data_IF_313615798738
#
_entry.id   IF_313615798738
#
_cell.length_a   1.000
_cell.length_b   1.000
_cell.length_c   1.000
_cell.angle_alpha   90.00
_cell.angle_beta   90.00
_cell.angle_gamma   90.00
#
_symmetry.space_group_name_H-M   'P 1'
#
loop_
_entity.id
_entity.type
_entity.pdbx_description
1 polymer ?
#
# COMPACT_ATOMS: atom_id res chain seq x y z
N UNK A 1 -8.58 -7.07 -7.80
CA UNK A 1 -9.47 -7.76 -7.04
C UNK A 1 -9.72 -6.84 -5.39
N UNK A 2 -10.11 -5.83 -5.55
CA UNK A 2 -9.53 -4.95 -3.90
C UNK A 2 -10.01 -5.63 -2.62
N UNK A 3 -9.41 -5.16 -1.86
CA UNK A 3 -9.51 -5.82 -0.06
C UNK A 3 -10.85 -5.52 0.19
N UNK A 4 -11.11 -6.86 1.12
CA UNK A 4 -12.54 -6.51 1.48
C UNK A 4 -12.53 -5.31 2.27
N UNK A 5 -13.29 -4.79 2.45
CA UNK A 5 -13.77 -3.59 3.46
C UNK A 5 -13.69 -3.82 4.78
N UNK A 6 -13.83 -5.13 5.74
CA UNK A 6 -13.32 -5.84 7.00
C UNK A 6 -12.36 -5.94 6.86
N UNK A 7 -11.47 -6.10 5.69
CA UNK A 7 -9.84 -5.74 6.25
C UNK A 7 -9.19 -4.52 5.98
N UNK A 8 -9.75 -3.62 5.48
CA UNK A 8 -8.92 -2.18 5.41
C UNK A 8 -9.15 -1.37 6.49
N UNK A 9 -10.65 -1.49 6.78
CA UNK A 9 -10.70 -1.50 8.62
C UNK A 9 -9.85 -2.14 9.83
N UNK A 10 -9.46 -3.50 9.68
CA UNK A 10 -8.82 -3.90 10.73
C UNK A 10 -7.35 -3.75 10.28
N UNK A 11 -7.39 -2.85 9.12
CA UNK A 11 -5.95 -2.20 9.09
C UNK A 11 -5.23 -1.20 9.44
N UNK A 12 -6.46 -0.32 9.00
CA UNK A 12 -6.32 1.18 9.90
C UNK A 12 -6.23 1.45 11.34
N UNK A 13 -7.34 0.16 12.11
CA UNK A 13 -7.32 0.31 13.58
C UNK A 13 -5.60 -0.18 13.71
N UNK A 14 -5.76 -1.24 13.10
CA UNK A 14 -3.66 -1.62 13.37
C UNK A 14 -2.99 -0.49 12.98
N UNK A 15 -2.50 0.28 12.07
CA UNK A 15 -1.80 0.90 11.43
C UNK A 15 -2.12 2.42 12.65
N UNK A 16 -3.63 2.17 13.45
CA UNK A 16 -3.19 3.14 14.41
C UNK A 16 -2.69 3.20 15.54
N UNK A 17 -2.57 1.35 16.20
CA UNK A 17 -1.96 1.41 17.22
C UNK A 17 -0.56 0.95 17.13
N UNK A 18 -0.38 0.84 15.98
CA UNK A 18 1.68 0.77 15.74
C UNK A 18 1.87 2.33 15.73
N UNK A 19 1.07 3.25 15.19
CA UNK A 19 1.61 4.68 15.04
C UNK A 19 1.92 5.37 16.70
N UNK A 20 0.83 4.74 17.15
CA UNK A 20 1.00 4.81 18.78
C UNK A 20 2.46 4.49 19.62
N UNK A 21 2.09 2.91 19.21
CA UNK A 21 3.24 2.11 19.63
C UNK A 21 4.20 2.71 19.29
N UNK A 22 4.45 2.99 18.23
CA UNK A 22 6.11 3.94 17.86
C UNK A 22 6.38 5.32 18.57
N UNK A 23 5.26 6.00 18.81
CA UNK A 23 5.35 7.61 20.03
C UNK A 23 5.94 6.58 21.16
N UNK A 24 5.01 5.55 21.71
CA UNK A 24 5.36 5.29 22.98
C UNK A 24 7.35 4.75 22.61
N UNK A 25 7.45 4.09 21.95
CA UNK A 25 8.88 3.45 21.90
C UNK A 25 9.67 4.57 21.07
N UNK A 26 9.38 5.92 20.62
CA UNK A 26 9.95 7.25 20.67
C UNK A 26 10.75 7.46 22.13
N UNK A 27 9.73 7.53 22.62
CA UNK A 27 10.01 8.37 24.20
C UNK A 27 10.87 7.56 24.96
N UNK A 28 10.74 5.84 25.51
CA UNK A 28 11.22 5.44 26.07
C UNK A 28 12.35 4.54 25.73
N UNK A 29 12.15 3.74 24.40
CA UNK A 29 12.93 2.56 24.14
C UNK A 29 14.03 2.68 23.42
N UNK A 30 14.48 2.02 22.98
CA UNK A 30 16.10 2.00 21.86
C UNK A 30 15.84 2.36 20.87
N UNK A 31 16.79 2.89 19.37
CA UNK A 31 16.40 3.02 18.09
C UNK A 31 15.91 2.14 17.88
N UNK A 32 16.46 0.67 17.30
CA UNK A 32 16.34 -0.47 17.40
C UNK A 32 14.47 -0.87 17.12
N UNK A 33 13.91 -0.53 18.47
CA UNK A 33 12.45 -1.04 18.44
C UNK A 33 12.22 0.01 17.92
N UNK A 34 12.28 1.18 17.99
CA UNK A 34 11.42 1.92 16.90
C UNK A 34 11.47 1.68 15.50
N UNK A 35 12.78 1.31 14.78
CA UNK A 35 12.90 1.07 13.64
C UNK A 35 12.19 -0.15 13.21
N UNK A 36 12.25 -1.28 14.34
CA UNK A 36 11.15 -2.47 13.70
C UNK A 36 9.81 -2.01 13.87
N UNK A 37 9.11 -1.30 15.01
CA UNK A 37 7.69 -0.92 14.51
C UNK A 37 7.59 -0.01 13.33
N UNK A 38 8.48 0.35 12.62
CA UNK A 38 8.83 1.06 11.49
C UNK A 38 8.25 0.25 10.32
N UNK A 39 9.32 -0.62 10.27
CA UNK A 39 9.36 -1.45 9.17
C UNK A 39 7.80 -2.53 9.03
N UNK A 40 7.42 -2.35 10.34
CA UNK A 40 5.75 -3.39 10.54
C UNK A 40 4.67 -2.44 9.90
N UNK A 41 4.98 -0.92 10.69
CA UNK A 41 3.84 -0.35 9.78
C UNK A 41 4.19 0.26 8.67
N UNK A 42 5.12 0.38 8.15
CA UNK A 42 5.63 0.25 6.40
C UNK A 42 4.90 -0.83 5.72
N UNK A 43 5.13 -2.03 6.10
CA UNK A 43 4.88 -3.48 5.53
C UNK A 43 3.23 -3.34 5.58
N UNK A 44 2.47 -2.88 6.89
CA UNK A 44 1.07 -2.41 6.27
C UNK A 44 0.59 -1.56 5.25
N UNK A 45 1.42 -0.70 5.70
CA UNK A 45 0.62 0.37 4.08
C UNK A 45 1.31 0.14 2.61
N UNK A 46 2.21 -0.52 2.02
CA UNK A 46 2.47 -1.43 1.47
C UNK A 46 1.53 -2.49 1.00
N UNK A 47 0.86 -3.26 1.86
CA UNK A 47 -0.38 -4.03 1.34
C UNK A 47 -1.35 -3.52 0.67
N UNK A 48 -1.89 -1.96 1.08
CA UNK A 48 -3.14 -1.43 0.28
C UNK A 48 -2.59 -1.00 -0.72
N UNK A 49 -1.07 -0.84 -1.05
CA UNK A 49 -1.14 -0.11 -2.46
C UNK A 49 -0.50 -0.97 -2.80
N UNK A 50 0.05 -2.06 -2.87
CA UNK A 50 0.14 -3.10 -3.78
C UNK A 50 -0.98 -3.07 -4.50
N UNK A 51 -1.94 -3.39 -3.92
CA UNK A 51 -3.71 -4.25 -4.25
C UNK A 51 -3.85 -3.05 -5.49
N UNK A 52 -3.67 -1.39 -5.21
CA UNK A 52 -4.48 -0.07 -6.06
C UNK A 52 -3.83 -0.35 -7.20
N UNK A 53 -2.15 -0.56 -6.77
CA UNK A 53 -1.35 -0.96 -8.53
C UNK A 53 -1.63 -2.27 -9.37
N UNK A 54 -1.79 -2.92 -8.24
CA UNK A 54 -2.29 -4.12 -9.11
C UNK A 54 -3.76 -4.21 -9.92
N UNK A 55 -5.01 -3.55 -9.29
CA UNK A 55 -5.90 -2.83 -9.90
C UNK A 55 -5.58 -1.83 -10.98
N UNK A 56 -4.72 -1.03 -10.87
CA UNK A 56 -4.62 -0.12 -11.96
C UNK A 56 -3.68 -0.60 -13.09
N UNK A 57 -2.86 -1.91 -13.34
CA UNK A 57 -2.00 -3.11 -13.88
C UNK A 57 -3.32 -3.69 -14.77
N UNK A 58 -4.26 -4.42 -13.99
CA UNK A 58 -5.38 -5.00 -14.56
C UNK A 58 -6.00 -4.11 -15.69
N UNK A 59 -6.59 -2.74 -15.24
CA UNK A 59 -7.30 -2.08 -15.99
C UNK A 59 -6.76 -1.51 -17.16
N UNK A 60 -5.03 -1.46 -17.32
CA UNK A 60 -4.11 -1.11 -17.90
C UNK A 60 -4.19 -2.35 -18.93
N UNK A 61 -3.84 -3.49 -18.46
CA UNK A 61 -4.11 -5.22 -19.25
C UNK A 61 -5.65 -5.12 -19.89
N UNK A 62 -6.59 -4.80 -19.69
CA UNK A 62 -7.88 -5.16 -20.08
C UNK A 62 -7.90 -3.82 -21.36
N UNK A 63 -7.41 -2.59 -21.28
CA UNK A 63 -7.51 -1.56 -22.20
C UNK A 63 -6.60 -2.08 -23.51
N UNK A 64 -5.77 -2.47 -23.54
CA UNK A 64 -4.72 -3.06 -24.21
C UNK A 64 -5.29 -4.16 -25.18
N UNK A 65 -7.07 -4.72 -25.00
CA UNK A 65 -7.35 -5.86 -25.48
C UNK A 65 -7.77 -5.53 -27.06
N UNK A 66 -7.99 -4.17 -27.49
CA UNK A 66 -7.90 -3.76 -29.05
C UNK A 66 -7.34 -2.73 -29.32
N UNK A 67 -6.08 -3.44 -30.20
CA UNK A 67 -5.45 -2.83 -31.74
C UNK A 67 -4.96 -1.47 -31.24
N UNK A 68 -5.14 -0.37 -29.82
CA UNK A 68 -4.29 0.67 -29.87
C UNK A 68 -2.91 0.82 -28.53
N UNK A 69 -2.05 1.13 -30.03
CA UNK A 69 -0.52 1.03 -29.22
C UNK A 69 -0.72 2.12 -27.91
N UNK A 70 -0.34 1.59 -26.60
CA UNK A 70 -0.12 2.16 -25.64
C UNK A 70 0.26 3.66 -25.28
N UNK A 71 1.25 3.61 -26.76
CA UNK A 71 1.66 5.17 -26.86
C UNK A 71 0.67 5.07 -28.01
N UNK A 72 -0.34 6.59 -27.73
CA UNK A 72 -1.22 6.53 -28.91
C UNK A 72 -0.14 7.50 -29.77
N UNK A 73 -1.39 6.71 -31.49
CA UNK A 73 -0.52 7.27 -32.43
C UNK A 73 0.37 8.26 -33.11
N UNK A 74 1.50 7.58 -33.45
CA UNK A 74 2.34 8.76 -33.15
C UNK A 74 2.39 9.14 -34.82
N UNK A 75 1.49 10.16 -35.11
CA UNK A 75 1.35 10.89 -36.50
C UNK A 75 2.53 11.60 -36.30
N UNK A 76 3.23 10.95 -37.57
CA UNK A 76 4.97 11.73 -37.97
C UNK A 76 4.58 11.86 -39.13
#
# INVERSE_FOLDING_TARGET
MALSKTVIDSLDDAKAALRNALAYAARNERPMVCESIAKILFTVESIESSECIMDTLDNLKSKNGDGENPFGKFDF
#
